data_IF_539157176818
#
_entry.id   IF_539157176818
#
_cell.length_a   1.000
_cell.length_b   1.000
_cell.length_c   1.000
_cell.angle_alpha   90.00
_cell.angle_beta   90.00
_cell.angle_gamma   90.00
#
_symmetry.space_group_name_H-M   'P 1'
#
loop_
_entity.id
_entity.type
_entity.pdbx_description
1 polymer ?
#
# COMPACT_ATOMS: atom_id res chain seq x y z
N UNK A 1 33.77 -9.25 17.52
CA UNK A 1 33.60 -8.17 16.95
C UNK A 1 31.95 -7.73 17.14
N UNK A 2 31.44 -7.00 17.80
CA UNK A 2 29.91 -6.60 18.34
C UNK A 2 29.19 -5.76 17.84
N UNK A 3 28.58 -5.97 16.70
CA UNK A 3 28.05 -4.91 15.90
C UNK A 3 26.95 -4.02 16.36
N UNK A 4 27.22 -3.23 16.57
CA UNK A 4 26.10 -1.80 16.83
C UNK A 4 25.87 -1.36 15.43
N UNK A 5 26.15 -1.85 13.95
CA UNK A 5 25.63 -1.71 12.64
C UNK A 5 24.34 -2.07 12.36
N UNK A 6 24.12 -3.47 12.50
CA UNK A 6 23.20 -3.90 11.88
C UNK A 6 21.62 -3.29 12.78
N UNK A 7 21.88 -2.82 13.98
CA UNK A 7 20.77 -1.71 14.55
C UNK A 7 20.40 -0.63 13.62
N UNK A 8 21.54 0.28 13.85
CA UNK A 8 21.12 1.37 12.65
C UNK A 8 20.97 1.05 11.40
N UNK A 9 21.25 0.09 10.67
CA UNK A 9 20.72 -0.42 9.60
C UNK A 9 19.38 -0.69 9.39
N UNK A 10 18.94 -1.60 10.16
CA UNK A 10 17.58 -1.96 10.56
C UNK A 10 16.95 -0.93 10.90
N UNK A 11 17.15 0.17 11.79
CA UNK A 11 16.39 0.94 12.19
C UNK A 11 15.83 2.24 10.92
N UNK A 12 17.36 2.29 10.48
CA UNK A 12 16.83 3.31 9.01
C UNK A 12 16.18 2.50 7.74
N UNK A 13 16.43 1.42 7.82
CA UNK A 13 15.65 0.49 6.86
C UNK A 13 13.53 0.43 7.25
N UNK A 14 13.47 0.34 7.90
CA UNK A 14 12.32 0.59 8.67
C UNK A 14 11.42 1.79 9.00
N UNK A 15 12.24 2.88 9.20
CA UNK A 15 11.72 4.12 9.33
C UNK A 15 11.34 4.51 7.97
N UNK A 16 10.21 5.07 7.77
CA UNK A 16 9.80 5.37 6.15
C UNK A 16 9.79 6.46 6.38
N UNK A 17 10.26 6.87 5.29
CA UNK A 17 10.35 8.13 4.76
C UNK A 17 8.82 9.21 4.59
N UNK A 18 8.78 9.92 4.90
CA UNK A 18 6.96 10.51 4.87
C UNK A 18 6.70 10.43 3.34
N UNK A 19 7.63 10.24 2.60
CA UNK A 19 6.98 9.59 1.04
C UNK A 19 6.34 8.48 0.95
N UNK A 20 7.53 7.52 1.46
CA UNK A 20 6.91 6.37 1.33
C UNK A 20 5.54 5.83 2.13
N UNK A 21 5.32 6.41 3.57
CA UNK A 21 3.95 6.49 4.74
C UNK A 21 2.60 7.09 3.36
N UNK A 22 2.86 8.10 2.54
CA UNK A 22 2.12 8.77 1.86
C UNK A 22 2.03 7.79 1.25
N UNK A 23 2.67 7.37 -0.21
CA UNK A 23 2.39 6.30 -0.70
C UNK A 23 1.86 5.11 -0.15
N UNK A 24 2.15 4.27 0.23
CA UNK A 24 1.30 3.17 1.29
C UNK A 24 -0.23 3.66 1.32
N UNK A 25 -0.07 4.62 2.24
CA UNK A 25 -1.77 4.99 1.96
C UNK A 25 -2.56 5.49 1.37
N UNK A 26 -1.90 6.08 0.01
CA UNK A 26 -2.49 6.61 -0.99
C UNK A 26 -2.76 5.47 -2.24
N UNK A 27 -2.20 4.36 -1.92
CA UNK A 27 -2.74 2.94 -2.67
C UNK A 27 -4.00 2.35 -2.85
N UNK A 28 -4.83 2.63 -1.59
CA UNK A 28 -6.13 2.12 -1.57
C UNK A 28 -6.92 2.82 -2.34
N UNK A 29 -6.67 4.13 -2.03
CA UNK A 29 -7.28 5.19 -3.02
C UNK A 29 -7.02 5.20 -4.13
N UNK A 30 -5.79 5.05 -4.87
CA UNK A 30 -5.83 4.70 -6.50
C UNK A 30 -6.37 3.59 -7.11
N UNK A 31 -6.78 2.51 -6.23
CA UNK A 31 -7.15 0.88 -6.66
C UNK A 31 -8.81 1.48 -6.15
N UNK A 32 -9.07 1.91 -5.12
CA UNK A 32 -10.80 3.10 -5.03
C UNK A 32 -11.15 3.76 -6.32
N UNK A 33 -10.40 4.75 -6.87
CA UNK A 33 -10.33 5.46 -7.68
C UNK A 33 -10.48 5.02 -9.03
N UNK A 34 -9.41 3.65 -9.30
CA UNK A 34 -9.84 2.76 -10.72
C UNK A 34 -10.95 2.13 -10.47
N UNK A 35 -11.65 1.54 -9.65
CA UNK A 35 -12.62 0.94 -9.22
C UNK A 35 -14.09 1.51 -9.37
N UNK A 36 -14.04 3.36 -9.33
CA UNK A 36 -15.29 3.68 -9.50
C UNK A 36 -15.23 3.94 -11.02
N UNK A 37 -14.03 4.34 -11.06
CA UNK A 37 -14.28 4.79 -12.86
C UNK A 37 -14.30 4.07 -13.58
N UNK A 38 -13.97 2.39 -13.65
CA UNK A 38 -14.55 1.69 -14.30
C UNK A 38 -15.84 1.23 -14.11
N UNK A 39 -16.63 1.35 -12.71
CA UNK A 39 -18.13 1.03 -12.63
C UNK A 39 -18.79 2.36 -13.92
N UNK A 40 -18.18 3.10 -14.00
CA UNK A 40 -19.11 4.87 -14.43
C UNK A 40 -18.77 4.07 -15.87
N UNK A 41 -17.98 3.37 -16.09
CA UNK A 41 -17.59 2.76 -17.71
C UNK A 41 -18.97 1.48 -18.00
N UNK A 42 -19.33 1.40 -17.13
CA UNK A 42 -20.36 0.11 -17.46
C UNK A 42 -19.59 -1.21 -17.03
N UNK A 43 -18.20 -1.20 -16.54
CA UNK A 43 -17.70 -2.68 -16.58
C UNK A 43 -17.96 -3.38 -15.29
N UNK A 44 -18.52 -4.77 -16.00
CA UNK A 44 -18.59 -5.94 -14.77
C UNK A 44 -17.70 -6.70 -14.18
N UNK A 45 -17.43 -6.33 -12.80
CA UNK A 45 -16.75 -7.13 -11.88
C UNK A 45 -16.29 -6.61 -10.95
N UNK A 46 -16.05 -5.29 -11.11
CA UNK A 46 -15.02 -4.70 -10.46
C UNK A 46 -15.98 -3.56 -9.09
N UNK A 47 -17.13 -4.21 -8.97
CA UNK A 47 -17.85 -3.08 -7.33
C UNK A 47 -17.36 -3.98 -6.23
N UNK A 48 -16.88 -5.33 -6.13
CA UNK A 48 -16.87 -5.77 -4.88
C UNK A 48 -14.97 -5.29 -4.97
N UNK A 49 -14.12 -5.49 -5.48
CA UNK A 49 -13.03 -4.73 -5.18
C UNK A 49 -13.32 -3.33 -4.88
N UNK A 50 -13.79 -2.52 -5.52
CA UNK A 50 -13.90 -1.08 -5.57
C UNK A 50 -14.37 -0.99 -3.84
N UNK A 51 -15.53 -1.59 -3.59
CA UNK A 51 -16.54 -1.55 -1.91
C UNK A 51 -14.99 -1.53 -0.82
N UNK A 52 -14.14 -2.83 -1.31
CA UNK A 52 -13.09 -3.11 -0.47
C UNK A 52 -12.17 -2.06 -0.20
N UNK A 53 -12.04 -1.66 -1.55
CA UNK A 53 -10.90 -0.48 -1.34
C UNK A 53 -11.10 0.61 -1.13
N UNK A 54 -12.65 0.93 -1.35
CA UNK A 54 -12.96 1.93 -0.50
C UNK A 54 -13.36 1.93 1.11
N UNK A 55 -13.44 0.96 1.79
CA UNK A 55 -13.40 0.40 3.12
C UNK A 55 -11.97 0.58 3.75
N UNK A 56 -11.33 -0.08 2.62
CA UNK A 56 -9.12 0.44 3.36
C UNK A 56 -9.37 1.92 3.50
N UNK A 57 -9.88 2.24 2.05
CA UNK A 57 -9.24 3.59 2.19
C UNK A 57 -9.81 4.61 3.55
N UNK A 58 -11.46 4.61 4.03
CA UNK A 58 -11.61 5.11 5.00
C UNK A 58 -11.27 4.33 6.33
N UNK A 59 -10.76 3.12 6.47
CA UNK A 59 -10.03 2.83 7.33
C UNK A 59 -8.94 3.42 7.84
N UNK A 60 -7.69 3.84 6.84
CA UNK A 60 -6.52 4.36 6.83
C UNK A 60 -6.26 5.57 6.82
N UNK A 61 -7.30 6.50 6.67
CA UNK A 61 -7.67 7.46 6.91
C UNK A 61 -8.55 8.69 7.87
N UNK A 62 -9.41 7.03 8.49
CA UNK A 62 -10.05 7.72 9.69
C UNK A 62 -9.09 8.05 10.56
N UNK A 63 -8.69 9.05 11.67
CA UNK A 63 -7.70 10.08 12.24
C UNK A 63 -8.30 8.95 13.93
N UNK A 64 -8.37 7.72 13.97
CA UNK A 64 -8.98 7.11 15.01
C UNK A 64 -7.06 6.77 16.00
N UNK A 65 -6.99 6.94 17.03
CA UNK A 65 -6.20 6.96 17.87
C UNK A 65 -6.69 6.21 19.09
N UNK A 66 -6.06 4.63 19.21
CA UNK A 66 -6.35 3.81 20.12
C UNK A 66 -5.49 4.10 21.37
N UNK A 67 -5.85 4.46 22.36
CA UNK A 67 -4.82 4.43 23.95
C UNK A 67 -4.30 3.19 24.05
N UNK A 68 -5.11 2.12 23.94
CA UNK A 68 -4.40 1.01 24.36
C UNK A 68 -3.68 0.08 23.23
N UNK A 69 -2.41 -0.36 23.45
CA UNK A 69 -1.24 -0.26 22.82
C UNK A 69 -1.65 -2.43 22.06
N UNK A 70 -3.08 -2.61 22.58
CA UNK A 70 -3.48 -4.10 21.83
C UNK A 70 -4.35 -3.64 20.52
N UNK A 71 -4.61 -2.40 20.96
CA UNK A 71 -5.72 -1.72 19.64
C UNK A 71 -4.11 -1.77 18.84
N UNK A 72 -3.79 -1.26 18.74
CA UNK A 72 -2.91 -0.06 18.24
C UNK A 72 -2.38 -1.60 17.34
N UNK A 73 -1.82 -2.81 17.81
CA UNK A 73 -1.32 -4.04 17.43
C UNK A 73 -1.97 -4.38 16.10
N UNK A 74 -3.43 -4.20 16.98
CA UNK A 74 -4.67 -4.83 15.69
C UNK A 74 -5.22 -4.05 14.84
N UNK A 75 -4.55 -2.96 14.76
CA UNK A 75 -5.06 -1.96 14.12
C UNK A 75 -3.96 -2.22 12.61
N UNK A 76 -2.53 -2.33 12.91
CA UNK A 76 -1.24 -2.40 12.22
C UNK A 76 -1.45 -3.83 11.33
N UNK A 77 -1.93 -4.58 12.44
CA UNK A 77 -2.18 -6.20 11.92
C UNK A 77 -3.41 -6.04 10.53
N UNK A 78 -4.49 -5.52 11.21
CA UNK A 78 -5.85 -5.68 10.32
C UNK A 78 -5.52 -4.80 8.88
N UNK A 79 -4.52 -3.32 9.10
CA UNK A 79 -4.04 -2.63 7.99
C UNK A 79 -3.24 -3.51 7.08
N UNK A 80 -2.25 -4.03 7.77
CA UNK A 80 -1.35 -5.01 6.40
C UNK A 80 -1.69 -6.22 5.78
N UNK A 81 -2.72 -6.72 6.61
CA UNK A 81 -3.67 -8.43 5.91
C UNK A 81 -4.93 -7.31 5.27
N UNK A 82 -5.28 -6.48 5.21
CA UNK A 82 -5.81 -5.86 4.49
C UNK A 82 -5.42 -5.19 3.48
N UNK A 83 -4.21 -4.65 3.37
CA UNK A 83 -3.46 -4.32 2.29
C UNK A 83 -3.15 -5.35 1.28
N UNK A 84 -2.34 -6.52 1.72
CA UNK A 84 -2.19 -8.02 1.21
C UNK A 84 -3.20 -8.39 0.40
N UNK A 85 -4.48 -8.51 1.15
CA UNK A 85 -5.71 -8.89 0.40
C UNK A 85 -6.08 -7.65 -1.01
N UNK A 86 -6.15 -6.58 -0.63
CA UNK A 86 -6.56 -5.67 -1.21
C UNK A 86 -5.44 -6.03 -2.72
N UNK A 87 -4.27 -5.74 -2.67
CA UNK A 87 -3.50 -6.04 -3.76
C UNK A 87 -3.18 -6.97 -4.36
N UNK A 88 -3.66 -8.54 -3.59
CA UNK A 88 -3.71 -9.74 -4.61
C UNK A 88 -4.88 -9.79 -5.21
N UNK A 89 -5.76 -9.52 -4.38
CA UNK A 89 -7.19 -9.13 -5.22
C UNK A 89 -7.45 -8.27 -6.45
N UNK A 90 -6.55 -7.28 -6.73
CA UNK A 90 -6.37 -6.80 -7.48
C UNK A 90 -5.71 -6.80 -8.63
N UNK A 91 -4.61 -7.59 -8.09
CA UNK A 91 -3.96 -8.25 -9.21
C UNK A 91 -4.59 -9.57 -9.97
N UNK A 92 -5.63 -10.29 -8.74
CA UNK A 92 -5.93 -11.65 -9.77
C UNK A 92 -6.80 -10.89 -10.41
N UNK A 93 -7.80 -9.63 -10.21
CA UNK A 93 -8.96 -8.79 -10.99
C UNK A 93 -7.95 -8.65 -12.34
N UNK A 94 -6.67 -8.47 -12.11
CA UNK A 94 -6.26 -7.64 -13.58
C UNK A 94 -5.52 -8.43 -14.32
N UNK A 95 -4.40 -10.09 -13.81
CA UNK A 95 -4.35 -11.10 -14.54
C UNK A 95 -5.70 -11.74 -15.86
N UNK A 96 -6.22 -12.06 -14.47
CA UNK A 96 -7.95 -13.37 -14.83
C UNK A 96 -9.06 -12.43 -15.77
N UNK A 97 -9.11 -11.38 -15.41
CA UNK A 97 -10.86 -10.20 -16.07
C UNK A 97 -9.95 -9.41 -17.01
N UNK A 98 -8.91 -9.40 -17.23
CA UNK A 98 -8.12 -7.78 -18.00
C UNK A 98 -9.51 -6.82 -18.47
N UNK A 99 -9.55 -6.43 -16.87
CA UNK A 99 -10.50 -5.38 -16.96
C UNK A 99 -10.20 -3.89 -17.73
N UNK A 100 -11.13 -3.09 -18.44
CA UNK A 100 -10.84 -2.10 -19.19
C UNK A 100 -11.26 -1.14 -17.51
N UNK A 101 -11.03 0.31 -17.87
CA UNK A 101 -10.00 1.01 -18.68
C UNK A 101 -8.83 0.68 -18.21
N UNK A 102 -7.80 0.67 -19.50
CA UNK A 102 -6.42 0.02 -19.30
C UNK A 102 -5.73 1.34 -18.49
N UNK A 103 -6.39 2.50 -18.56
CA UNK A 103 -5.40 3.91 -17.47
C UNK A 103 -5.48 3.35 -16.34
N UNK A 104 -6.77 3.31 -15.82
CA UNK A 104 -7.30 3.17 -14.47
C UNK A 104 -6.14 1.77 -13.45
N UNK A 105 -5.37 1.06 -14.53
CA UNK A 105 -4.78 -0.03 -14.00
C UNK A 105 -3.27 0.27 -14.08
N UNK A 106 -2.79 1.11 -15.37
CA UNK A 106 -1.91 2.04 -15.25
C UNK A 106 -1.27 2.73 -14.03
N UNK A 107 -2.33 3.81 -13.35
CA UNK A 107 -2.08 4.32 -12.22
C UNK A 107 -1.57 3.48 -11.13
N UNK A 108 -2.25 2.06 -10.66
CA UNK A 108 -2.07 1.16 -10.13
C UNK A 108 -0.77 0.78 -10.26
N UNK A 109 -0.34 0.24 -10.84
CA UNK A 109 0.71 -0.24 -11.11
C UNK A 109 2.31 0.74 -11.15
N UNK A 110 1.97 1.83 -11.80
CA UNK A 110 2.74 3.56 -11.81
C UNK A 110 2.80 3.46 -10.05
N UNK A 111 2.16 3.77 -9.51
CA UNK A 111 1.71 3.84 -7.87
C UNK A 111 2.75 2.89 -7.54
N UNK A 112 2.75 1.25 -7.61
CA UNK A 112 3.32 0.55 -6.97
C UNK A 112 4.60 0.35 -7.55
N UNK A 113 4.91 0.74 -8.79
CA UNK A 113 6.82 0.62 -9.22
C UNK A 113 7.19 2.15 -7.79
N UNK A 114 6.51 3.11 -7.82
CA UNK A 114 6.78 4.34 -6.93
C UNK A 114 6.98 3.48 -5.52
N UNK A 115 6.57 2.62 -4.93
CA UNK A 115 6.97 2.17 -3.66
C UNK A 115 7.76 1.39 -3.57
N UNK A 116 8.37 0.65 -4.85
CA UNK A 116 9.31 -0.52 -5.09
C UNK A 116 10.33 0.65 -5.21
N UNK A 117 10.57 1.88 -5.92
CA UNK A 117 11.60 3.01 -5.81
C UNK A 117 11.87 3.23 -4.66
N UNK A 118 10.84 3.87 -3.99
CA UNK A 118 10.92 4.13 -2.33
C UNK A 118 11.54 2.77 -1.59
N UNK A 119 11.38 2.15 -1.65
CA UNK A 119 12.25 0.70 -0.93
C UNK A 119 13.80 0.92 -1.49
N UNK A 120 13.79 0.63 -2.70
CA UNK A 120 15.13 0.92 -3.22
C UNK A 120 16.39 1.67 -2.55
N UNK A 121 15.53 3.45 -2.57
CA UNK A 121 16.02 4.42 -2.06
C UNK A 121 16.19 4.18 -0.43
N UNK A 122 14.92 3.62 0.52
CA UNK A 122 15.60 3.41 1.87
C UNK A 122 16.47 2.17 1.83
N UNK A 123 16.55 1.20 1.06
CA UNK A 123 17.75 -0.10 1.07
C UNK A 123 18.90 1.02 1.18
N UNK A 124 19.18 1.22 0.11
CA UNK A 124 20.38 2.47 -1.03
C UNK A 124 21.04 3.28 0.65
N UNK A 125 19.92 3.80 1.21
CA UNK A 125 20.39 5.14 2.14
C UNK A 125 21.14 4.03 3.35
N UNK A 126 20.20 2.94 3.59
CA UNK A 126 20.64 2.42 5.06
C UNK A 126 22.14 1.62 4.34
N UNK A 127 22.34 1.16 3.77
CA UNK A 127 23.33 0.69 3.18
C UNK A 127 24.62 1.62 3.24
N UNK A 128 24.18 2.64 2.54
CA UNK A 128 25.57 3.63 2.79
C UNK A 128 25.80 4.53 4.34
N UNK A 129 25.40 4.57 5.28
CA UNK A 129 25.33 4.87 6.33
C UNK A 129 25.42 3.60 7.07
N UNK A 130 25.60 2.45 6.64
CA UNK A 130 25.70 1.11 7.71
C UNK A 130 27.46 0.75 7.00
N UNK A 131 28.12 1.37 6.10
CA UNK A 131 29.36 1.07 5.88
C UNK A 131 30.24 1.84 5.75
#
# INVERSE_FOLDING_TARGET
MNGPESGDFLTLLLTPSPVMHWLLLTLPLTITLSGVLGAAEHETGNRRLSLWAAAMTVWLFLPVRFADPVLVQLSETVSMLGWLGLAGYWARHVWVNRPTPVWGHALVITHLLAILVACGVALVRAWIHAG
#
